data_IF_442261990823
#
_entry.id   IF_442261990823
#
_cell.length_a   1.000
_cell.length_b   1.000
_cell.length_c   1.000
_cell.angle_alpha   90.00
_cell.angle_beta   90.00
_cell.angle_gamma   90.00
#
_symmetry.space_group_name_H-M   'P 1'
#
loop_
_entity.id
_entity.type
_entity.pdbx_description
1 polymer ?
#
# COMPACT_ATOMS: atom_id res chain seq x y z
N UNK A 1 69.30 9.50 40.20
CA UNK A 1 68.96 9.01 38.86
C UNK A 1 68.52 7.58 38.76
N UNK A 2 67.24 7.39 38.49
CA UNK A 2 66.46 7.82 37.60
C UNK A 2 64.90 7.49 38.15
N UNK A 3 64.14 8.69 37.86
CA UNK A 3 62.61 8.35 37.93
C UNK A 3 61.79 7.57 36.74
N UNK A 4 61.06 6.86 37.41
CA UNK A 4 59.84 5.81 36.28
C UNK A 4 58.73 6.11 36.42
N UNK A 5 57.77 6.87 35.49
CA UNK A 5 56.37 7.27 36.11
C UNK A 5 55.59 6.00 35.96
N UNK A 6 55.11 5.57 37.05
CA UNK A 6 53.83 5.05 37.15
C UNK A 6 52.32 5.03 36.74
N UNK A 7 52.09 4.53 35.33
CA UNK A 7 51.41 4.91 34.33
C UNK A 7 49.69 4.01 34.61
N UNK A 8 49.11 4.81 35.61
CA UNK A 8 47.72 4.41 36.24
C UNK A 8 47.01 4.37 34.91
N UNK A 9 46.79 2.83 34.06
CA UNK A 9 46.21 2.33 33.33
C UNK A 9 44.33 2.73 33.38
N UNK A 10 43.58 4.07 33.37
CA UNK A 10 41.77 3.81 33.23
C UNK A 10 41.41 2.38 32.90
N UNK A 11 40.99 1.97 33.56
CA UNK A 11 39.95 0.47 32.65
C UNK A 11 38.55 1.45 32.73
N UNK A 12 38.54 1.67 31.56
CA UNK A 12 36.94 2.49 30.57
C UNK A 12 36.14 1.10 31.24
N UNK A 13 35.02 1.23 31.71
CA UNK A 13 34.04 0.04 31.73
C UNK A 13 33.43 -0.45 30.11
N UNK A 14 33.84 -1.28 30.31
CA UNK A 14 33.41 -2.03 28.63
C UNK A 14 31.72 -1.95 28.82
N UNK A 15 31.21 -1.20 27.80
CA UNK A 15 29.99 -0.98 27.90
C UNK A 15 29.29 -2.40 27.10
N UNK A 16 28.75 -3.55 27.30
CA UNK A 16 28.20 -4.38 26.50
C UNK A 16 27.23 -3.68 24.87
N UNK A 17 27.89 -3.60 23.88
CA UNK A 17 27.74 -3.31 22.87
C UNK A 17 26.24 -4.49 22.33
N UNK A 18 25.59 -4.17 22.87
CA UNK A 18 24.47 -5.29 22.12
C UNK A 18 24.04 -4.91 21.09
N UNK A 19 24.66 -6.12 19.79
CA UNK A 19 24.64 -5.87 18.85
C UNK A 19 23.17 -6.64 18.33
N UNK A 20 22.16 -5.65 18.01
CA UNK A 20 21.57 -5.90 17.23
C UNK A 20 21.23 -7.71 16.26
N UNK A 21 20.80 -8.44 16.51
CA UNK A 21 20.44 -9.84 16.09
C UNK A 21 19.82 -9.32 14.38
N UNK A 22 20.61 -10.09 13.20
CA UNK A 22 19.55 -10.18 11.84
C UNK A 22 18.76 -10.33 12.00
N UNK A 23 18.09 -10.85 13.27
CA UNK A 23 16.52 -11.45 13.12
C UNK A 23 15.96 -9.81 13.52
N UNK A 24 16.30 -9.23 14.83
CA UNK A 24 16.21 -7.88 15.26
C UNK A 24 15.61 -7.09 14.32
N UNK A 25 17.15 -6.88 13.28
CA UNK A 25 16.99 -5.99 12.41
C UNK A 25 15.97 -6.36 11.19
N UNK A 26 15.46 -7.37 11.19
CA UNK A 26 14.56 -7.37 9.86
C UNK A 26 13.40 -7.32 10.55
N UNK A 27 12.87 -7.53 11.75
CA UNK A 27 11.48 -7.61 12.45
C UNK A 27 11.35 -6.06 11.92
N UNK A 28 12.19 -4.77 12.80
CA UNK A 28 12.26 -3.70 12.73
C UNK A 28 11.91 -2.92 11.44
N UNK A 29 12.79 -3.74 10.26
CA UNK A 29 12.38 -3.22 8.71
C UNK A 29 10.87 -3.43 8.33
N UNK A 30 10.62 -5.17 8.69
CA UNK A 30 9.39 -5.05 8.31
C UNK A 30 8.13 -4.01 8.80
N UNK A 31 7.97 -3.95 10.07
CA UNK A 31 7.68 -2.96 10.88
C UNK A 31 7.34 -1.40 10.51
N UNK A 32 8.71 -1.12 9.72
CA UNK A 32 8.94 0.21 8.87
C UNK A 32 8.05 0.26 7.65
N UNK A 33 7.89 -1.32 6.91
CA UNK A 33 7.22 -1.65 5.76
C UNK A 33 6.12 -1.72 6.00
N UNK A 34 5.23 -1.61 7.40
CA UNK A 34 3.80 -2.20 7.21
C UNK A 34 2.82 -1.30 6.95
N UNK A 35 3.29 0.46 7.52
CA UNK A 35 2.48 1.44 7.30
C UNK A 35 2.55 1.79 6.13
N UNK A 36 1.74 1.31 5.41
CA UNK A 36 1.78 2.94 4.03
C UNK A 36 2.00 1.81 3.01
N UNK A 37 0.83 1.52 2.01
CA UNK A 37 0.93 0.91 0.53
C UNK A 37 0.56 2.26 -0.91
N UNK A 38 1.53 2.21 -1.12
CA UNK A 38 1.86 3.20 -2.39
C UNK A 38 0.53 3.46 -3.39
N UNK A 39 -0.13 2.20 -3.32
CA UNK A 39 -1.56 1.77 -4.18
C UNK A 39 -2.58 2.51 -3.47
N UNK A 40 -2.31 2.72 -2.37
CA UNK A 40 -3.80 3.73 -1.81
C UNK A 40 -4.00 5.07 -2.08
N UNK A 41 -2.89 5.77 -2.65
CA UNK A 41 -2.50 6.95 -3.35
C UNK A 41 -3.71 6.67 -4.76
N UNK A 42 -3.55 5.77 -5.23
CA UNK A 42 -4.61 5.18 -6.92
C UNK A 42 -5.75 4.98 -6.19
N UNK A 43 -5.72 4.25 -5.27
CA UNK A 43 -7.56 3.77 -4.59
C UNK A 43 -8.14 5.34 -4.74
N UNK A 44 -7.52 5.91 -3.37
CA UNK A 44 -8.30 7.42 -3.13
C UNK A 44 -8.20 8.17 -4.60
N UNK A 45 -7.53 8.62 -5.42
CA UNK A 45 -7.92 9.12 -6.28
C UNK A 45 -8.86 8.29 -7.43
N UNK A 46 -8.71 7.03 -7.46
CA UNK A 46 -9.99 6.36 -8.26
C UNK A 46 -11.64 6.72 -7.29
N UNK A 47 -11.85 6.26 -6.17
CA UNK A 47 -12.53 7.08 -5.41
C UNK A 47 -12.92 8.15 -5.74
N UNK A 48 -11.76 9.09 -6.20
CA UNK A 48 -12.73 10.89 -6.44
C UNK A 48 -13.67 10.83 -7.71
N UNK A 49 -12.30 10.20 -8.42
CA UNK A 49 -12.89 10.27 -9.66
C UNK A 49 -14.77 9.25 -10.28
N UNK A 50 -14.31 8.16 -9.21
CA UNK A 50 -15.64 7.43 -9.48
C UNK A 50 -16.81 8.28 -9.05
N UNK A 51 -16.65 9.66 -8.18
CA UNK A 51 -17.36 10.30 -7.22
C UNK A 51 -18.04 11.53 -8.52
N UNK A 52 -16.87 11.73 -9.68
CA UNK A 52 -16.69 13.19 -9.94
C UNK A 52 -17.78 13.48 -11.07
N UNK A 53 -18.57 13.68 -11.36
CA UNK A 53 -19.16 14.26 -12.76
C UNK A 53 -18.51 14.74 -13.46
N UNK A 54 -18.39 14.16 -14.65
CA UNK A 54 -17.56 13.90 -15.85
C UNK A 54 -18.45 14.37 -16.84
N UNK A 55 -17.72 14.27 -18.40
CA UNK A 55 -18.51 14.13 -20.02
C UNK A 55 -19.55 14.93 -20.22
N UNK A 56 -20.49 14.96 -21.59
CA UNK A 56 -21.13 15.57 -21.91
C UNK A 56 -22.27 15.50 -21.31
N UNK A 57 -23.13 14.50 -21.07
CA UNK A 57 -23.79 14.23 -20.04
C UNK A 57 -23.71 14.78 -18.20
N UNK A 58 -22.43 15.21 -17.32
CA UNK A 58 -22.38 15.96 -16.20
C UNK A 58 -22.75 14.86 -15.06
N UNK A 59 -22.93 13.58 -15.48
CA UNK A 59 -22.62 12.39 -14.53
C UNK A 59 -21.56 11.60 -13.67
N UNK A 60 -21.92 11.31 -12.51
CA UNK A 60 -20.90 10.41 -11.93
C UNK A 60 -20.56 8.89 -12.04
N UNK A 61 -20.06 7.74 -12.09
CA UNK A 61 -19.89 6.60 -12.47
C UNK A 61 -20.82 5.22 -11.11
N UNK A 62 -21.40 6.60 -10.06
CA UNK A 62 -21.55 5.77 -8.91
C UNK A 62 -23.01 4.84 -9.29
N UNK A 63 -23.96 5.35 -10.73
CA UNK A 63 -24.57 4.79 -11.07
C UNK A 63 -24.29 3.39 -12.09
N UNK A 64 -23.03 2.99 -12.15
CA UNK A 64 -22.48 2.19 -13.38
C UNK A 64 -23.07 0.85 -12.71
N UNK A 65 -22.90 -0.14 -13.46
CA UNK A 65 -23.48 -1.71 -12.87
C UNK A 65 -22.42 -2.27 -13.34
N UNK A 66 -21.48 -3.09 -12.42
CA UNK A 66 -20.21 -3.22 -12.92
C UNK A 66 -20.81 -5.46 -13.05
N UNK A 67 -21.94 -5.55 -12.87
CA UNK A 67 -22.43 -7.16 -13.28
C UNK A 67 -22.93 -7.48 -11.51
N UNK A 68 -22.93 -6.81 -10.99
CA UNK A 68 -23.42 -6.42 -9.60
C UNK A 68 -24.76 -6.05 -9.33
N UNK A 69 -25.57 -5.17 -10.43
CA UNK A 69 -26.12 -4.36 -10.09
C UNK A 69 -25.97 -2.82 -10.17
N UNK A 70 -26.57 -1.71 -10.43
CA UNK A 70 -26.24 -0.40 -10.23
C UNK A 70 -25.58 0.06 -9.16
N UNK A 71 -24.58 0.68 -9.48
CA UNK A 71 -23.51 1.41 -8.10
C UNK A 71 -23.41 0.12 -7.18
N UNK A 72 -22.86 -0.82 -7.31
CA UNK A 72 -22.64 -2.04 -6.78
C UNK A 72 -21.26 -2.29 -6.96
N UNK A 73 -20.36 -1.57 -6.25
CA UNK A 73 -18.64 -2.32 -6.45
C UNK A 73 -17.82 -3.48 -6.01
N UNK A 74 -18.87 -3.19 -4.09
CA UNK A 74 -18.44 -4.66 -3.70
C UNK A 74 -18.50 -6.28 -4.30
N UNK A 75 -17.22 -7.00 -4.19
CA UNK A 75 -17.09 -8.16 -4.88
C UNK A 75 -17.36 -8.12 -6.10
N UNK A 76 -17.67 -7.09 -7.14
CA UNK A 76 -17.80 -6.61 -8.88
C UNK A 76 -16.27 -7.23 -9.48
N UNK A 77 -15.56 -6.98 -8.98
CA UNK A 77 -13.76 -7.56 -9.50
C UNK A 77 -13.88 -8.70 -9.45
N UNK A 78 -13.98 -9.43 -8.11
CA UNK A 78 -13.64 -10.89 -8.44
C UNK A 78 -14.62 -11.49 -9.18
N UNK A 79 -15.87 -11.18 -9.95
CA UNK A 79 -16.49 -11.88 -10.80
C UNK A 79 -15.87 -11.36 -12.22
N UNK A 80 -15.27 -10.76 -12.21
CA UNK A 80 -15.11 -10.05 -13.68
C UNK A 80 -13.90 -10.81 -14.00
N UNK A 81 -13.92 -11.53 -15.43
CA UNK A 81 -14.73 -10.83 -16.85
C UNK A 81 -16.09 -11.56 -16.43
N UNK A 82 -17.09 -10.91 -17.19
CA UNK A 82 -18.38 -11.78 -17.57
C UNK A 82 -18.75 -11.17 -18.29
N UNK A 83 -20.25 -11.86 -18.79
CA UNK A 83 -21.61 -11.61 -19.95
C UNK A 83 -22.04 -10.47 -19.29
N UNK A 84 -22.20 -9.43 -19.97
CA UNK A 84 -23.09 -8.31 -19.77
C UNK A 84 -24.21 -8.38 -20.95
N UNK A 85 -25.53 -8.31 -20.81
CA UNK A 85 -26.56 -8.65 -21.34
C UNK A 85 -26.80 -6.97 -22.32
N UNK A 86 -26.60 -6.39 -21.50
CA UNK A 86 -26.47 -4.66 -22.98
C UNK A 86 -25.95 -4.27 -23.91
N UNK A 87 -24.50 -5.28 -23.22
CA UNK A 87 -23.12 -5.32 -24.52
C UNK A 87 -23.29 -6.02 -25.40
N UNK A 88 -23.97 -7.00 -24.84
CA UNK A 88 -23.76 -8.61 -26.03
C UNK A 88 -22.46 -9.03 -26.08
N UNK A 89 -21.59 -9.04 -24.79
CA UNK A 89 -20.64 -9.91 -24.59
C UNK A 89 -20.30 -9.74 -23.33
N UNK A 90 -18.89 -10.82 -23.18
CA UNK A 90 -17.83 -10.50 -22.21
C UNK A 90 -17.34 -9.58 -22.27
N UNK A 91 -16.62 -8.87 -20.74
CA UNK A 91 -15.97 -7.82 -20.67
C UNK A 91 -15.17 -7.83 -19.52
N UNK A 92 -14.24 -7.46 -18.91
CA UNK A 92 -13.10 -7.22 -17.84
C UNK A 92 -13.82 -5.74 -17.51
N UNK A 93 -13.15 -5.33 -16.51
CA UNK A 93 -13.15 -4.32 -15.60
C UNK A 93 -13.15 -2.87 -16.77
N UNK A 94 -12.10 -3.09 -17.46
CA UNK A 94 -11.37 -1.58 -18.38
C UNK A 94 -12.09 -1.62 -19.61
N UNK A 95 -12.63 -2.96 -20.00
CA UNK A 95 -13.72 -2.75 -21.28
C UNK A 95 -15.31 -2.08 -20.68
N UNK A 96 -15.61 -2.36 -19.69
CA UNK A 96 -16.46 -2.12 -18.87
C UNK A 96 -16.89 -0.84 -18.39
N UNK A 97 -15.65 0.27 -18.44
CA UNK A 97 -15.37 1.59 -17.87
C UNK A 97 -15.57 2.12 -19.06
N UNK A 98 -15.04 1.57 -20.03
CA UNK A 98 -15.02 2.93 -21.86
C UNK A 98 -16.06 2.22 -22.25
#
# INVERSE_FOLDING_TARGET
MIAGPLALASALPAWPQTAKSTAEGIAEYRKLLEDGNPADLFEAKGEQLWKTPRGPKNASLEACDLGKGPGVVKGAFVELPRWFADAGKVMDLEARLI
#
